data_IF_976281809224
#
_entry.id   IF_976281809224
#
_cell.length_a   1.000
_cell.length_b   1.000
_cell.length_c   1.000
_cell.angle_alpha   90.00
_cell.angle_beta   90.00
_cell.angle_gamma   90.00
#
_symmetry.space_group_name_H-M   'P 1'
#
loop_
_entity.id
_entity.type
_entity.pdbx_description
1 polymer ?
#
# COMPACT_ATOMS: atom_id res chain seq x y z
N UNK A 1 -7.09 -14.08 13.27
CA UNK A 1 -7.83 -12.68 12.82
C UNK A 1 -7.90 -11.39 12.98
N UNK A 2 -7.39 -10.84 13.81
CA UNK A 2 -6.91 -9.46 14.14
C UNK A 2 -5.93 -8.41 13.41
N UNK A 3 -4.90 -9.35 13.44
CA UNK A 3 -3.90 -9.03 12.43
C UNK A 3 -4.29 -8.78 11.06
N UNK A 4 -4.72 -9.88 10.60
CA UNK A 4 -5.49 -9.95 9.00
C UNK A 4 -6.62 -8.79 8.55
N UNK A 5 -7.26 -8.55 9.51
CA UNK A 5 -8.18 -7.08 9.04
C UNK A 5 -7.70 -6.20 9.51
N UNK A 6 -5.98 -6.08 10.30
CA UNK A 6 -5.48 -4.71 10.30
C UNK A 6 -4.54 -4.53 9.24
N UNK A 7 -4.09 -5.53 8.48
CA UNK A 7 -4.01 -6.16 6.71
C UNK A 7 -4.49 -5.20 6.12
N UNK A 8 -6.14 -5.77 6.04
CA UNK A 8 -7.12 -5.26 5.24
C UNK A 8 -7.29 -3.71 5.64
N UNK A 9 -7.29 -3.31 7.12
CA UNK A 9 -7.54 -1.85 7.05
C UNK A 9 -6.53 -1.28 6.42
N UNK A 10 -5.02 -1.03 6.93
CA UNK A 10 -4.24 -0.68 6.34
C UNK A 10 -3.50 -0.44 4.61
N UNK A 11 -4.29 -1.55 3.71
CA UNK A 11 -4.21 -1.08 2.71
C UNK A 11 -5.54 0.02 1.86
N UNK A 12 -6.54 0.18 3.17
CA UNK A 12 -7.03 1.22 2.52
C UNK A 12 -7.20 2.50 3.17
N UNK A 13 -6.22 2.89 3.92
CA UNK A 13 -5.67 4.07 4.49
C UNK A 13 -4.48 4.85 4.21
N UNK A 14 -3.69 4.32 2.91
CA UNK A 14 -2.74 5.08 1.92
C UNK A 14 -3.14 6.62 1.54
N UNK A 15 -4.26 6.71 1.85
CA UNK A 15 -4.46 8.29 1.29
C UNK A 15 -5.27 8.97 2.76
N UNK A 16 -4.40 9.84 3.26
CA UNK A 16 -4.41 10.92 3.69
C UNK A 16 -3.80 11.12 5.22
N UNK A 17 -2.37 11.36 5.17
CA UNK A 17 -2.06 12.16 6.67
C UNK A 17 -1.76 13.71 6.67
N UNK A 18 -2.70 13.58 7.00
CA UNK A 18 -2.77 14.71 8.64
C UNK A 18 -3.26 14.41 9.35
N UNK A 19 -2.05 14.37 10.16
CA UNK A 19 -2.40 13.89 11.68
C UNK A 19 -4.16 14.54 12.35
N UNK A 20 -4.50 13.80 12.45
CA UNK A 20 -6.30 14.14 12.67
C UNK A 20 -6.51 15.69 13.45
N UNK A 21 -6.80 16.82 13.39
CA UNK A 21 -6.78 17.80 14.48
C UNK A 21 -7.54 16.86 15.82
N UNK A 22 -7.20 17.87 16.75
CA UNK A 22 -8.34 17.73 18.07
C UNK A 22 -9.41 17.97 18.03
N UNK A 23 -10.79 16.95 18.64
CA UNK A 23 -12.34 17.16 18.26
C UNK A 23 -12.22 18.55 18.15
N UNK A 24 -12.04 19.23 19.41
CA UNK A 24 -12.52 20.92 18.88
C UNK A 24 -11.66 21.96 17.57
N UNK A 25 -10.84 20.91 16.74
CA UNK A 25 -10.43 21.93 16.04
C UNK A 25 -8.42 22.05 16.48
N UNK A 26 -8.26 21.58 17.17
CA UNK A 26 -6.94 22.61 18.21
C UNK A 26 -5.91 21.54 17.58
N UNK A 27 -4.31 22.01 17.50
CA UNK A 27 -3.16 21.45 17.38
C UNK A 27 -2.99 20.39 18.77
N UNK A 28 -2.81 18.93 18.69
CA UNK A 28 -2.22 18.19 19.38
C UNK A 28 -1.23 18.81 20.51
N UNK A 29 -0.77 18.63 21.71
CA UNK A 29 0.14 19.52 22.20
C UNK A 29 1.21 17.95 22.52
N UNK A 30 2.38 17.86 22.34
CA UNK A 30 3.43 17.18 22.59
C UNK A 30 4.03 17.38 23.80
N UNK A 31 3.72 15.99 24.51
CA UNK A 31 4.25 15.67 25.50
C UNK A 31 5.51 13.98 25.30
N UNK A 32 6.25 13.68 26.44
CA UNK A 32 7.04 13.06 26.47
C UNK A 32 6.79 11.55 27.84
N UNK A 33 6.41 10.43 26.84
CA UNK A 33 6.14 9.12 27.66
C UNK A 33 6.56 9.82 28.90
N UNK A 34 5.75 8.96 30.03
CA UNK A 34 6.40 8.78 31.56
C UNK A 34 7.68 7.50 31.88
N UNK A 35 8.21 7.43 30.47
CA UNK A 35 9.66 6.30 30.93
C UNK A 35 10.15 6.72 29.71
N UNK A 36 9.97 8.08 29.46
CA UNK A 36 11.16 9.06 28.02
C UNK A 36 10.86 8.46 26.65
N UNK A 37 10.47 7.06 26.36
CA UNK A 37 10.75 6.37 25.46
C UNK A 37 10.13 6.64 24.22
N UNK A 38 9.25 7.44 24.38
CA UNK A 38 8.24 8.24 23.16
C UNK A 38 7.62 9.44 23.55
N UNK A 39 7.31 9.98 22.35
CA UNK A 39 6.28 11.24 22.28
C UNK A 39 5.21 10.95 22.74
N UNK A 40 4.07 11.61 23.78
CA UNK A 40 2.23 11.91 23.04
C UNK A 40 1.86 12.65 23.03
N UNK A 41 1.05 12.83 22.37
CA UNK A 41 0.19 14.12 22.20
C UNK A 41 -1.39 14.00 22.29
N UNK A 42 -1.59 14.77 23.46
CA UNK A 42 -2.56 15.16 24.24
C UNK A 42 -3.60 16.40 23.84
N UNK A 43 -4.71 16.30 23.41
CA UNK A 43 -5.47 17.71 23.09
C UNK A 43 -5.84 17.92 24.61
N UNK A 44 -5.56 19.46 24.29
CA UNK A 44 -5.63 20.49 25.19
C UNK A 44 -7.07 20.75 26.04
N UNK A 45 -7.85 19.59 26.12
CA UNK A 45 -9.33 19.83 26.62
C UNK A 45 -9.89 19.15 28.41
N UNK A 46 -10.27 20.07 29.40
CA UNK A 46 -10.20 19.65 30.41
C UNK A 46 -11.57 18.37 30.75
N UNK A 47 -10.67 17.62 30.87
CA UNK A 47 -11.40 16.18 31.56
C UNK A 47 -11.98 16.24 32.71
N UNK A 48 -13.25 16.90 32.30
CA UNK A 48 -14.26 17.17 34.00
C UNK A 48 -15.44 17.03 33.51
N UNK A 49 -15.98 15.81 32.74
CA UNK A 49 -16.98 15.09 32.69
C UNK A 49 -16.60 13.58 32.19
N UNK A 50 -15.52 12.52 32.67
CA UNK A 50 -15.88 11.34 32.29
C UNK A 50 -15.58 11.09 33.79
N UNK A 51 -16.64 9.93 34.54
CA UNK A 51 -17.00 9.07 35.59
C UNK A 51 -15.66 8.35 35.62
N UNK A 52 -15.10 8.18 36.65
CA UNK A 52 -14.04 7.63 37.31
C UNK A 52 -14.77 5.75 37.16
N UNK A 53 -14.61 5.50 36.18
CA UNK A 53 -14.64 3.78 36.11
C UNK A 53 -13.39 3.64 36.44
N UNK A 54 -13.03 3.09 37.39
CA UNK A 54 -11.84 2.24 37.72
C UNK A 54 -12.07 0.91 37.21
N UNK A 55 -11.95 0.47 35.89
CA UNK A 55 -11.99 -0.39 34.96
C UNK A 55 -9.94 -0.91 35.83
N UNK A 56 -10.20 -1.94 36.48
CA UNK A 56 -8.73 -2.73 36.67
C UNK A 56 -8.45 -3.21 34.64
N UNK A 57 -8.17 -1.90 34.08
CA UNK A 57 -7.24 -3.19 32.93
C UNK A 57 -6.37 -4.25 33.39
N UNK A 58 -6.66 -4.98 33.83
CA UNK A 58 -5.70 -6.50 34.05
C UNK A 58 -6.08 -6.30 32.74
N UNK A 59 -4.75 -6.17 31.74
CA UNK A 59 -4.69 -6.55 30.38
C UNK A 59 -5.12 -8.00 30.51
N UNK A 60 -5.71 -8.34 29.10
CA UNK A 60 -6.30 -9.80 28.87
C UNK A 60 -4.76 -10.51 28.14
N UNK A 61 -4.11 -10.83 29.07
CA UNK A 61 -3.11 -11.95 28.48
C UNK A 61 -3.37 -12.70 27.61
N UNK A 62 -4.29 -12.59 26.45
CA UNK A 62 -4.77 -13.38 25.31
C UNK A 62 -4.33 -12.87 24.32
N UNK A 63 -3.40 -12.33 24.08
CA UNK A 63 -3.11 -12.36 22.89
C UNK A 63 -2.26 -13.93 22.29
N UNK A 64 -2.29 -14.84 22.89
CA UNK A 64 -2.13 -16.05 23.16
C UNK A 64 -2.65 -16.50 22.07
N UNK A 65 -3.13 -16.83 21.20
CA UNK A 65 -3.87 -17.00 20.11
C UNK A 65 -4.58 -16.91 18.21
N UNK A 66 -3.12 -15.95 18.48
CA UNK A 66 -3.09 -15.69 16.98
C UNK A 66 -1.83 -16.94 16.08
N UNK A 67 -2.84 -17.84 16.08
CA UNK A 67 -1.93 -18.86 15.56
C UNK A 67 -0.90 -19.69 16.19
N UNK A 68 -0.72 -20.81 17.14
CA UNK A 68 0.42 -21.44 17.42
C UNK A 68 0.85 -22.07 16.33
N UNK A 69 1.31 -21.71 15.48
CA UNK A 69 1.83 -22.30 14.00
C UNK A 69 1.99 -21.24 12.90
N UNK A 70 3.02 -20.99 12.41
CA UNK A 70 3.51 -20.87 10.93
C UNK A 70 2.11 -20.94 10.13
N UNK A 71 2.08 -20.33 9.66
CA UNK A 71 0.66 -20.67 8.19
C UNK A 71 1.68 -21.23 7.08
N UNK A 72 1.35 -22.68 6.69
CA UNK A 72 1.25 -23.37 5.78
C UNK A 72 1.31 -22.77 4.42
N UNK A 73 1.47 -23.46 3.35
CA UNK A 73 1.35 -23.63 2.08
C UNK A 73 0.05 -24.15 1.48
N UNK A 74 -0.06 -25.47 2.42
CA UNK A 74 -1.25 -25.95 2.18
C UNK A 74 -2.20 -25.44 2.64
N UNK A 75 -2.63 -24.73 3.93
CA UNK A 75 -3.34 -23.85 4.06
C UNK A 75 -4.13 -22.38 3.28
N UNK A 76 -3.02 -22.11 1.78
CA UNK A 76 -3.60 -20.82 1.23
C UNK A 76 -4.81 -21.22 0.27
N UNK A 77 -5.58 -20.45 0.17
CA UNK A 77 -6.54 -20.31 -0.70
C UNK A 77 -6.57 -19.12 -1.43
N UNK A 78 -6.30 -18.62 -2.45
CA UNK A 78 -6.27 -17.68 -3.42
C UNK A 78 -8.15 -17.33 -4.23
N UNK A 79 -8.31 -16.18 -3.66
CA UNK A 79 -9.53 -16.12 -4.17
C UNK A 79 -9.74 -15.55 -5.28
N UNK A 80 -8.99 -15.34 -6.09
CA UNK A 80 -9.01 -14.65 -7.39
C UNK A 80 -9.14 -12.85 -7.71
N UNK A 81 -9.74 -12.66 -6.78
CA UNK A 81 -10.64 -11.28 -7.05
C UNK A 81 -9.36 -10.38 -5.80
N UNK A 82 -8.34 -10.62 -4.97
CA UNK A 82 -7.54 -10.27 -4.38
C UNK A 82 -7.73 -10.18 -2.90
N UNK A 83 -7.84 -10.79 -1.78
CA UNK A 83 -8.81 -11.12 -0.72
C UNK A 83 -10.27 -10.95 -0.75
N UNK A 84 -11.23 -11.06 -1.51
CA UNK A 84 -12.25 -11.35 -2.36
C UNK A 84 -12.32 -12.45 -3.21
N UNK A 85 -13.38 -13.19 -3.27
CA UNK A 85 -13.91 -14.09 -4.32
C UNK A 85 -14.80 -13.42 -5.58
N UNK A 86 -15.48 -12.23 -5.12
CA UNK A 86 -16.16 -11.67 -5.95
C UNK A 86 -16.64 -10.14 -5.81
N UNK A 87 -16.72 -9.41 -6.45
CA UNK A 87 -16.49 -7.77 -6.83
C UNK A 87 -17.94 -7.34 -7.20
N UNK A 88 -18.60 -6.86 -5.84
CA UNK A 88 -20.38 -6.40 -5.86
C UNK A 88 -20.21 -4.98 -5.75
N UNK A 89 -21.24 -4.24 -5.91
CA UNK A 89 -21.92 -2.99 -5.74
C UNK A 89 -21.87 -2.63 -4.58
N UNK A 90 -20.70 -1.68 -4.39
CA UNK A 90 -20.49 -1.18 -3.22
C UNK A 90 -20.84 0.47 -2.78
N UNK A 91 -21.95 0.92 -1.77
CA UNK A 91 -22.49 2.46 -1.39
C UNK A 91 -21.46 2.99 -1.03
N UNK A 92 -20.11 3.02 -0.61
CA UNK A 92 -19.10 3.25 -0.47
C UNK A 92 -18.03 3.68 -1.78
N UNK A 93 -18.97 2.95 -2.80
CA UNK A 93 -17.98 3.69 -3.93
C UNK A 93 -18.45 4.67 -4.47
N UNK A 94 -19.63 5.19 -4.30
CA UNK A 94 -20.42 6.25 -4.88
C UNK A 94 -19.61 7.61 -5.01
N UNK A 95 -19.80 8.58 -6.45
CA UNK A 95 -18.41 9.56 -6.10
C UNK A 95 -17.25 9.17 -6.32
N UNK A 96 -16.68 8.28 -6.58
CA UNK A 96 -15.16 7.91 -6.79
C UNK A 96 -14.93 7.69 -8.83
N UNK A 97 -14.06 7.31 -9.19
CA UNK A 97 -13.59 7.79 -10.42
C UNK A 97 -14.62 6.11 -10.73
N UNK A 98 -15.22 6.98 -12.37
CA UNK A 98 -15.51 6.08 -12.80
C UNK A 98 -15.70 5.94 -14.43
N UNK A 99 -15.27 5.48 -15.63
CA UNK A 99 -14.57 5.21 -16.71
C UNK A 99 -15.88 5.97 -17.74
N UNK A 100 -17.04 6.63 -17.16
CA UNK A 100 -18.07 7.25 -17.91
C UNK A 100 -17.40 8.81 -17.69
N UNK A 101 -16.58 8.66 -16.99
CA UNK A 101 -15.97 10.01 -16.84
C UNK A 101 -14.78 10.23 -17.28
N UNK A 102 -14.92 10.85 -19.03
CA UNK A 102 -13.31 11.43 -19.04
C UNK A 102 -11.91 11.99 -19.08
N UNK A 103 -12.58 12.50 -17.57
CA UNK A 103 -11.58 12.69 -16.43
C UNK A 103 -11.19 11.86 -15.98
N UNK A 104 -11.51 10.85 -15.55
CA UNK A 104 -10.78 9.72 -15.46
C UNK A 104 -9.75 8.44 -16.47
N UNK A 105 -10.42 8.45 -17.40
CA UNK A 105 -10.33 7.86 -18.41
C UNK A 105 -8.91 8.27 -18.65
N UNK A 106 -9.06 9.94 -18.99
CA UNK A 106 -7.61 10.66 -19.53
C UNK A 106 -6.36 10.37 -18.50
N UNK A 107 -6.99 10.72 -17.09
CA UNK A 107 -6.18 10.37 -16.30
C UNK A 107 -5.09 9.08 -16.28
N UNK A 108 -5.88 8.25 -16.34
CA UNK A 108 -5.01 6.86 -16.57
C UNK A 108 -4.41 6.68 -17.64
N UNK A 109 -4.94 7.28 -19.05
CA UNK A 109 -4.40 7.01 -20.30
C UNK A 109 -2.91 8.11 -20.10
N UNK A 110 -2.79 9.23 -19.08
CA UNK A 110 -2.07 9.91 -19.29
C UNK A 110 -1.03 9.30 -18.40
N UNK A 111 -0.99 7.92 -17.73
CA UNK A 111 0.35 7.12 -16.95
C UNK A 111 1.24 6.62 -18.22
N UNK A 112 0.08 6.20 -19.27
CA UNK A 112 0.57 5.06 -19.90
C UNK A 112 2.04 5.80 -20.58
N UNK A 113 3.61 4.97 -20.07
CA UNK A 113 4.41 5.13 -20.72
C UNK A 113 4.97 6.68 -19.99
N UNK A 114 4.59 7.40 -19.20
CA UNK A 114 4.52 8.18 -17.90
C UNK A 114 6.34 7.92 -17.52
N UNK A 115 7.28 9.03 -17.73
CA UNK A 115 9.12 9.19 -17.19
C UNK A 115 8.44 9.45 -16.32
N UNK A 116 8.20 9.07 -14.98
CA UNK A 116 8.39 9.00 -13.23
C UNK A 116 10.13 9.55 -13.27
N UNK A 117 11.16 8.72 -13.55
CA UNK A 117 12.04 9.34 -13.36
C UNK A 117 12.49 10.50 -13.28
N UNK A 118 12.31 10.97 -15.13
CA UNK A 118 12.57 12.39 -15.42
C UNK A 118 11.45 13.64 -14.13
N UNK A 119 10.61 13.34 -14.27
CA UNK A 119 9.40 13.79 -13.22
C UNK A 119 9.73 13.90 -12.07
N UNK A 120 9.95 13.27 -11.50
CA UNK A 120 10.96 12.81 -9.83
C UNK A 120 11.81 13.79 -9.99
N UNK A 121 13.05 13.48 -10.68
CA UNK A 121 14.31 14.17 -10.50
C UNK A 121 13.94 15.92 -10.64
N UNK A 122 13.50 16.15 -11.52
CA UNK A 122 12.89 17.82 -11.89
C UNK A 122 12.14 18.22 -10.68
N UNK A 123 11.46 17.21 -9.81
CA UNK A 123 10.24 18.06 -9.29
C UNK A 123 10.43 17.67 -7.91
N UNK A 124 11.17 17.31 -7.52
CA UNK A 124 10.79 16.42 -5.77
C UNK A 124 11.76 16.34 -5.15
N UNK A 125 12.05 16.35 -3.89
CA UNK A 125 13.02 16.37 -3.30
C UNK A 125 12.93 15.76 -1.82
N UNK A 126 13.61 15.55 -0.70
CA UNK A 126 13.38 14.64 0.30
C UNK A 126 12.33 14.89 1.05
N UNK A 127 11.61 16.55 1.24
CA UNK A 127 10.78 16.78 1.96
C UNK A 127 9.10 16.77 0.94
N UNK A 128 9.75 16.87 -0.21
CA UNK A 128 8.68 17.28 -1.13
C UNK A 128 8.37 16.48 -2.14
N UNK A 129 8.05 15.08 -2.18
CA UNK A 129 7.97 13.95 -2.75
C UNK A 129 6.74 14.01 -3.58
N UNK A 130 6.67 14.95 -4.98
CA UNK A 130 5.78 14.93 -5.67
C UNK A 130 5.09 14.11 -6.28
N UNK A 131 4.20 13.10 -6.23
CA UNK A 131 3.91 11.87 -6.72
C UNK A 131 2.32 11.54 -7.00
N UNK A 132 1.39 12.64 -6.93
CA UNK A 132 0.67 12.82 -7.70
C UNK A 132 0.54 12.38 -9.03
N UNK A 133 1.22 12.76 -10.14
CA UNK A 133 1.58 12.25 -11.53
C UNK A 133 1.34 10.83 -11.59
N UNK A 134 1.58 9.88 -10.34
CA UNK A 134 1.58 7.87 -10.75
C UNK A 134 0.57 7.58 -9.66
N UNK A 135 0.43 8.69 -9.18
CA UNK A 135 -0.33 7.72 -7.45
C UNK A 135 -2.40 8.32 -7.93
N UNK A 136 -2.51 9.39 -8.45
CA UNK A 136 -4.23 9.64 -8.78
C UNK A 136 -4.14 8.74 -9.91
N UNK A 137 -3.27 8.65 -11.37
CA UNK A 137 -3.87 7.91 -12.22
C UNK A 137 -4.64 6.49 -11.30
N UNK A 138 -2.96 5.81 -10.84
CA UNK A 138 -3.39 4.19 -10.16
C UNK A 138 -4.37 3.95 -9.66
N UNK A 139 -5.18 5.46 -9.02
CA UNK A 139 -6.44 5.02 -7.74
C UNK A 139 -7.22 5.40 -8.97
N UNK A 140 -7.13 6.09 -9.79
CA UNK A 140 -8.36 6.01 -10.97
C UNK A 140 -8.56 4.86 -11.61
N UNK A 141 -7.85 3.86 -12.12
CA UNK A 141 -7.58 2.97 -12.50
C UNK A 141 -8.56 1.90 -11.47
N UNK A 142 -7.66 1.87 -10.49
CA UNK A 142 -8.64 0.73 -9.49
C UNK A 142 -10.13 1.15 -9.20
N UNK A 143 -10.32 2.54 -8.74
CA UNK A 143 -11.72 2.71 -8.81
C UNK A 143 -12.19 2.46 -9.58
N UNK A 144 -12.28 2.74 -10.36
CA UNK A 144 -13.08 2.74 -12.17
C UNK A 144 -13.04 1.31 -12.37
N UNK A 145 -12.06 0.52 -12.47
CA UNK A 145 -12.07 -0.61 -12.41
C UNK A 145 -13.28 -1.69 -11.40
N UNK A 146 -13.45 -0.98 -10.04
CA UNK A 146 -14.10 -2.05 -9.09
C UNK A 146 -15.71 -1.51 -9.15
N UNK A 147 -15.99 0.36 -9.46
CA UNK A 147 -17.38 0.16 -9.70
C UNK A 147 -17.55 -0.43 -11.30
N UNK A 148 -16.25 -0.28 -12.36
CA UNK A 148 -16.90 -1.56 -13.76
C UNK A 148 -17.53 -2.81 -13.23
N UNK A 149 -16.76 -3.57 -12.36
CA UNK A 149 -17.33 -5.07 -12.04
C UNK A 149 -18.30 -5.16 -11.11
N UNK A 150 -18.30 -4.59 -10.03
CA UNK A 150 -19.31 -4.18 -8.61
C UNK A 150 -20.58 -4.28 -9.84
N UNK A 151 -20.96 -3.14 -10.84
CA UNK A 151 -22.00 -2.94 -11.23
C UNK A 151 -22.20 -3.37 -12.51
N UNK A 152 -21.37 -4.71 -12.89
CA UNK A 152 -21.21 -5.00 -14.07
C UNK A 152 -21.72 -4.17 -15.30
N UNK A 153 -20.72 -3.16 -15.23
CA UNK A 153 -20.57 -2.28 -16.66
C UNK A 153 -19.26 -2.67 -17.62
N UNK A 154 -19.71 -3.98 -18.49
CA UNK A 154 -19.27 -4.51 -19.72
C UNK A 154 -18.57 -3.61 -20.50
N UNK A 155 -19.17 -2.48 -20.77
CA UNK A 155 -18.31 -1.30 -21.27
C UNK A 155 -17.34 -0.57 -20.84
N UNK A 156 -17.46 -0.65 -19.40
CA UNK A 156 -16.17 0.58 -18.54
C UNK A 156 -15.14 -1.32 -18.28
N UNK A 157 -15.64 -2.05 -17.78
CA UNK A 157 -14.46 -3.59 -17.97
C UNK A 157 -13.73 -3.47 -18.95
N UNK A 158 -14.41 -3.34 -20.15
CA UNK A 158 -13.19 -3.25 -21.74
C UNK A 158 -12.38 -2.51 -21.25
N UNK A 159 -12.98 -0.88 -21.24
CA UNK A 159 -12.01 0.08 -20.97
C UNK A 159 -10.90 0.17 -19.99
N UNK A 160 -11.06 -0.65 -18.65
CA UNK A 160 -10.35 -0.71 -17.31
C UNK A 160 -9.40 -2.07 -18.19
N UNK A 161 -9.80 -2.85 -18.61
CA UNK A 161 -9.07 -4.21 -19.65
C UNK A 161 -7.72 -3.60 -20.50
N UNK A 162 -8.23 -2.79 -21.25
CA UNK A 162 -7.77 -2.27 -22.58
C UNK A 162 -6.31 -1.12 -22.09
N UNK A 163 -6.64 -0.26 -20.72
CA UNK A 163 -5.50 0.18 -20.15
C UNK A 163 -4.59 -0.27 -19.48
N UNK A 164 -5.06 -1.51 -18.77
CA UNK A 164 -4.13 -2.43 -17.82
C UNK A 164 -2.79 -3.08 -18.86
N UNK A 165 -3.20 -3.24 -20.35
CA UNK A 165 -3.02 -3.99 -21.18
C UNK A 165 -2.09 -2.71 -21.87
N UNK A 166 -2.34 -1.63 -22.05
CA UNK A 166 -1.55 -0.69 -22.37
C UNK A 166 -0.35 -0.13 -21.79
N UNK A 167 -0.41 -0.19 -20.41
CA UNK A 167 0.27 0.12 -19.73
C UNK A 167 1.48 -0.96 -19.10
N UNK A 168 1.31 -2.11 -19.86
CA UNK A 168 2.32 -2.96 -19.66
C UNK A 168 3.05 -3.22 -20.43
N UNK A 169 2.13 -3.06 -22.09
CA UNK A 169 3.05 -2.55 -23.43
C UNK A 169 3.68 -1.33 -23.25
N UNK A 170 3.60 -0.28 -22.41
CA UNK A 170 4.37 0.87 -22.67
C UNK A 170 5.43 0.58 -21.50
N UNK A 171 5.48 -0.61 -20.99
CA UNK A 171 6.93 -0.69 -19.95
C UNK A 171 6.35 0.50 -18.77
N UNK A 172 5.41 0.36 -18.48
CA UNK A 172 5.23 2.18 -17.76
C UNK A 172 5.40 1.95 -16.40
N UNK A 173 6.52 2.73 -16.15
CA UNK A 173 6.79 2.97 -14.57
C UNK A 173 8.82 2.08 -14.57
N UNK A 174 8.76 0.84 -15.76
CA UNK A 174 9.88 -0.03 -15.48
C UNK A 174 11.31 0.89 -15.84
N UNK A 175 11.37 2.27 -16.07
CA UNK A 175 12.70 3.37 -16.07
C UNK A 175 12.48 3.74 -14.93
N UNK A 176 12.05 3.76 -13.75
CA UNK A 176 12.36 4.64 -12.55
C UNK A 176 13.21 3.73 -11.54
N UNK A 177 13.72 3.83 -11.02
CA UNK A 177 15.40 3.22 -10.07
C UNK A 177 14.85 1.78 -9.34
N UNK A 178 15.63 0.91 -9.18
CA UNK A 178 15.33 -0.32 -9.04
C UNK A 178 15.79 -0.56 -7.39
N UNK A 179 15.75 -1.56 -6.63
CA UNK A 179 16.07 -1.62 -5.19
C UNK A 179 17.32 -1.13 -5.03
N UNK A 180 17.99 -2.11 -5.16
CA UNK A 180 19.58 -2.52 -5.38
C UNK A 180 20.54 -0.97 -5.80
N UNK A 181 19.71 -0.05 -6.94
CA UNK A 181 20.69 0.84 -7.24
C UNK A 181 20.16 2.25 -6.11
N UNK A 182 18.75 2.50 -5.48
CA UNK A 182 18.63 2.99 -5.18
C UNK A 182 19.79 2.70 -3.43
N UNK A 183 20.20 1.58 -2.99
CA UNK A 183 21.16 0.92 -2.19
C UNK A 183 22.47 1.49 -2.57
N UNK A 184 22.73 2.40 -3.22
CA UNK A 184 24.02 3.06 -3.91
C UNK A 184 24.00 4.51 -4.38
N UNK A 185 22.98 5.04 -3.34
CA UNK A 185 22.53 6.27 -3.71
C UNK A 185 22.70 7.01 -2.55
N UNK A 186 22.78 8.14 -2.53
CA UNK A 186 23.05 8.51 -0.62
C UNK A 186 20.96 8.83 -0.08
N UNK A 187 21.23 8.89 1.10
CA UNK A 187 20.11 8.82 2.02
C UNK A 187 19.40 9.89 1.46
N UNK A 188 17.97 10.28 1.84
CA UNK A 188 17.62 11.46 2.10
C UNK A 188 17.69 12.21 2.92
N UNK A 189 17.39 13.19 2.89
CA UNK A 189 18.10 14.40 3.52
C UNK A 189 19.67 14.42 3.71
N UNK A 190 20.36 14.20 2.85
CA UNK A 190 21.63 14.00 2.64
C UNK A 190 22.58 15.24 3.16
N UNK A 191 23.40 14.80 3.94
CA UNK A 191 23.94 16.01 5.05
C UNK A 191 22.96 16.88 5.46
N UNK A 192 21.62 16.48 5.82
CA UNK A 192 20.51 17.37 6.70
C UNK A 192 20.30 18.30 5.75
N UNK A 193 20.33 18.22 4.20
CA UNK A 193 19.41 19.22 3.51
C UNK A 193 18.60 18.43 2.68
N UNK A 194 17.58 19.29 3.32
CA UNK A 194 15.68 18.72 2.97
C UNK A 194 15.66 19.27 1.22
N UNK A 195 16.52 19.74 0.46
CA UNK A 195 16.51 20.11 -0.95
C UNK A 195 17.06 18.79 -1.64
N UNK A 196 17.41 17.96 -0.94
CA UNK A 196 18.83 16.95 -1.48
C UNK A 196 17.68 15.85 -2.17
N UNK A 197 18.19 15.06 -3.01
CA UNK A 197 16.95 14.07 -4.04
C UNK A 197 16.97 12.72 -2.95
N UNK A 198 15.78 12.33 -2.57
CA UNK A 198 15.38 10.77 -1.85
C UNK A 198 15.32 10.22 -2.94
N UNK A 199 16.36 8.92 -3.51
CA UNK A 199 16.29 8.30 -4.30
C UNK A 199 15.35 6.83 -3.87
N UNK A 200 15.03 7.08 -2.86
CA UNK A 200 13.93 6.38 -2.03
C UNK A 200 12.70 6.19 -2.50
N UNK A 201 12.46 7.56 -2.58
CA UNK A 201 10.86 8.22 -2.50
C UNK A 201 10.88 8.04 -4.12
N UNK A 202 11.43 7.68 -4.93
CA UNK A 202 11.16 7.68 -6.23
C UNK A 202 10.96 6.29 -6.58
N UNK A 203 12.04 5.00 -5.85
CA UNK A 203 11.58 3.77 -5.96
C UNK A 203 10.60 3.42 -5.38
N UNK A 204 10.15 3.44 -4.09
CA UNK A 204 8.96 3.11 -3.17
C UNK A 204 7.45 3.93 -3.86
N UNK A 205 7.75 4.96 -4.03
CA UNK A 205 5.94 5.40 -5.06
C UNK A 205 6.31 4.83 -6.40
N UNK A 206 7.09 4.27 -7.08
CA UNK A 206 6.44 3.13 -7.92
C UNK A 206 6.65 1.88 -7.80
N UNK A 207 7.75 1.39 -6.99
CA UNK A 207 6.83 -0.10 -6.21
C UNK A 207 5.23 -0.21 -5.89
N UNK A 208 5.17 0.62 -5.19
CA UNK A 208 3.75 0.58 -4.61
C UNK A 208 2.80 0.86 -5.51
N UNK A 209 2.57 2.03 -6.57
CA UNK A 209 1.83 2.17 -8.17
C UNK A 209 2.37 0.44 -8.65
N UNK A 210 2.97 0.17 -8.69
CA UNK A 210 3.23 -1.15 -9.52
C UNK A 210 2.60 -2.51 -8.53
N UNK A 211 2.15 -2.54 -7.51
CA UNK A 211 1.67 -3.02 -6.23
C UNK A 211 0.17 -2.93 -6.87
N UNK A 212 -0.28 -1.41 -6.44
CA UNK A 212 -1.98 -1.41 -7.19
C UNK A 212 -2.09 -1.51 -8.52
N UNK A 213 -1.65 -1.64 -9.89
CA UNK A 213 -1.23 -2.07 -10.97
C UNK A 213 -1.52 -3.65 -11.27
N UNK A 214 -1.40 -4.35 -10.02
CA UNK A 214 -1.67 -5.65 -9.98
C UNK A 214 -2.43 -5.95 -9.28
N UNK A 215 -3.24 -5.82 -8.49
CA UNK A 215 -4.48 -6.23 -7.81
C UNK A 215 -4.98 -6.12 -8.69
N UNK A 216 -5.32 -4.31 -9.16
CA UNK A 216 -6.34 -4.70 -10.92
C UNK A 216 -6.11 -5.31 -11.94
N UNK A 217 -4.87 -5.41 -12.23
CA UNK A 217 -5.25 -6.94 -12.99
C UNK A 217 -5.52 -8.15 -12.41
N UNK A 218 -5.38 -8.66 -11.07
CA UNK A 218 -6.13 -9.25 -10.78
C UNK A 218 -7.49 -9.55 -10.55
N UNK A 219 -8.07 -8.29 -10.39
CA UNK A 219 -9.97 -7.98 -10.80
C UNK A 219 -10.09 -8.47 -11.72
N UNK A 220 -8.64 -8.20 -13.19
CA UNK A 220 -9.86 -8.34 -14.60
C UNK A 220 -9.14 -9.43 -15.06
N UNK A 221 -8.59 -10.65 -14.48
CA UNK A 221 -7.98 -11.73 -14.96
C UNK A 221 -8.59 -12.38 -15.57
N UNK A 222 -10.24 -12.92 -15.60
CA UNK A 222 -10.76 -13.38 -16.05
C UNK A 222 -11.25 -12.84 -17.55
N UNK A 223 -11.07 -11.23 -17.47
CA UNK A 223 -11.69 -10.81 -19.23
C UNK A 223 -10.35 -10.70 -19.87
N UNK A 224 -9.11 -10.89 -19.51
CA UNK A 224 -7.82 -11.47 -20.42
C UNK A 224 -8.03 -12.57 -21.41
N UNK A 225 -7.84 -12.24 -22.57
CA UNK A 225 -7.51 -13.55 -23.49
C UNK A 225 -5.89 -13.89 -23.33
N UNK A 226 -5.62 -15.01 -23.63
CA UNK A 226 -4.50 -15.87 -23.52
C UNK A 226 -3.34 -14.55 -24.07
N UNK A 227 -3.57 -13.89 -25.07
CA UNK A 227 -2.24 -12.90 -25.77
C UNK A 227 -1.89 -12.10 -24.72
N UNK A 228 -3.84 -11.55 -24.27
CA UNK A 228 -3.15 -10.19 -23.56
C UNK A 228 -3.11 -10.93 -22.35
N UNK A 229 -3.31 -11.90 -21.83
CA UNK A 229 -2.46 -12.63 -20.45
C UNK A 229 -0.89 -12.65 -20.42
N UNK A 230 -0.25 -13.47 -21.67
CA UNK A 230 1.24 -12.92 -21.96
C UNK A 230 2.14 -11.70 -21.50
N UNK A 231 0.90 -10.66 -22.45
CA UNK A 231 1.45 -9.30 -22.03
C UNK A 231 1.68 -8.92 -20.85
N UNK A 232 0.41 -8.83 -20.03
CA UNK A 232 0.26 -8.93 -18.92
C UNK A 232 1.49 -9.45 -17.68
N UNK A 233 1.36 -10.84 -18.32
CA UNK A 233 2.31 -11.55 -17.10
C UNK A 233 3.49 -11.40 -17.00
N UNK A 234 4.29 -10.67 -18.91
CA UNK A 234 5.88 -10.54 -18.96
C UNK A 234 5.90 -9.29 -18.08
N UNK A 235 4.70 -8.21 -17.93
CA UNK A 235 4.75 -6.69 -17.53
C UNK A 235 5.43 -7.30 -15.82
N UNK A 236 3.90 -7.92 -15.57
CA UNK A 236 4.29 -8.13 -14.10
C UNK A 236 6.09 -8.84 -13.54
N UNK A 237 5.95 -9.99 -14.38
CA UNK A 237 7.40 -10.46 -13.85
C UNK A 237 8.49 -9.80 -14.00
N UNK A 238 8.76 -8.76 -14.71
CA UNK A 238 9.65 -8.28 -15.22
C UNK A 238 9.81 -6.96 -13.90
N UNK A 239 8.69 -6.32 -13.25
CA UNK A 239 8.63 -5.52 -12.41
C UNK A 239 8.80 -5.82 -11.35
N UNK A 240 8.30 -7.15 -11.07
CA UNK A 240 8.18 -7.98 -9.80
C UNK A 240 9.38 -7.89 -9.78
N UNK A 241 10.56 -8.69 -10.17
CA UNK A 241 12.53 -8.93 -10.09
C UNK A 241 13.02 -7.90 -10.15
N UNK A 242 12.50 -6.18 -10.59
CA UNK A 242 12.92 -5.15 -10.05
C UNK A 242 12.64 -4.53 -8.63
N UNK A 243 11.57 -4.58 -8.38
CA UNK A 243 10.99 -3.92 -7.47
C UNK A 243 10.84 -4.44 -6.37
N UNK A 244 10.09 -5.58 -6.35
CA UNK A 244 9.82 -6.54 -5.07
C UNK A 244 10.58 -7.60 -4.81
N UNK A 245 10.95 -8.45 -5.35
CA UNK A 245 12.26 -9.58 -5.28
C UNK A 245 13.29 -9.17 -4.83
N UNK A 246 13.48 -8.09 -4.64
CA UNK A 246 15.02 -7.61 -3.66
C UNK A 246 14.46 -7.29 -2.53
N UNK A 247 13.50 -7.14 -2.13
CA UNK A 247 12.97 -6.91 -0.39
C UNK A 247 11.95 -7.84 0.07
N UNK A 248 11.75 -9.19 -0.49
CA UNK A 248 11.14 -10.24 -0.08
C UNK A 248 11.97 -10.44 0.90
N UNK A 249 11.31 -10.66 2.25
CA UNK A 249 11.58 -10.58 3.47
C UNK A 249 12.68 -10.58 4.22
N UNK A 250 12.73 -8.92 3.70
CA UNK A 250 13.66 -8.16 4.06
C UNK A 250 13.42 -7.19 5.93
N UNK A 251 14.06 -7.80 6.92
CA UNK A 251 13.63 -7.38 8.05
C UNK A 251 13.76 -6.03 8.36
N UNK A 252 13.11 -5.65 8.88
CA UNK A 252 13.04 -3.79 9.08
C UNK A 252 12.97 -3.76 10.17
N UNK A 253 13.97 -2.89 10.75
CA UNK A 253 14.35 -2.83 11.92
C UNK A 253 13.53 -1.10 12.58
N UNK A 254 12.99 -1.17 12.13
CA UNK A 254 12.13 0.37 12.29
C UNK A 254 11.08 0.35 11.47
N UNK A 255 9.74 1.24 11.94
CA UNK A 255 8.69 1.54 11.03
C UNK A 255 7.94 0.67 9.77
N UNK A 256 6.63 0.69 10.04
CA UNK A 256 5.50 -0.40 9.16
C UNK A 256 4.66 0.60 8.02
N UNK A 257 5.00 0.66 6.78
CA UNK A 257 4.85 1.78 5.96
C UNK A 257 3.92 0.80 5.05
N UNK A 258 3.27 1.91 3.89
CA UNK A 258 2.88 1.57 2.82
C UNK A 258 2.78 0.50 2.74
N UNK A 259 1.57 -0.57 1.94
CA UNK A 259 2.06 -1.54 1.20
C UNK A 259 2.01 -2.39 2.00
N UNK A 260 2.47 -2.48 3.34
CA UNK A 260 2.65 -3.24 4.51
C UNK A 260 4.44 -3.76 4.23
N UNK A 261 4.75 -2.45 3.95
CA UNK A 261 6.54 -2.46 3.96
C UNK A 261 6.90 -3.10 2.34
N UNK A 262 5.55 -3.04 1.22
CA UNK A 262 5.89 -4.20 -0.15
C UNK A 262 5.34 -5.43 0.24
N UNK A 263 5.00 -5.82 1.11
CA UNK A 263 4.40 -6.86 1.29
C UNK A 263 3.01 -7.21 1.16
N UNK A 264 2.29 -6.75 0.71
CA UNK A 264 1.35 -6.83 0.02
C UNK A 264 1.23 -6.93 -1.33
N UNK A 265 2.23 -6.18 -2.25
CA UNK A 265 2.03 -6.63 -3.85
C UNK A 265 3.11 -7.78 -3.69
N UNK A 266 3.83 -8.45 -2.86
CA UNK A 266 4.62 -9.23 -3.17
C UNK A 266 3.28 -10.66 -3.12
N UNK A 267 2.45 -10.52 -2.08
CA UNK A 267 1.08 -11.19 -1.70
C UNK A 267 0.70 -11.74 -2.84
N UNK A 268 0.16 -10.48 -3.69
CA UNK A 268 -0.51 -9.92 -4.59
C UNK A 268 0.15 -10.94 -5.83
N UNK A 269 1.79 -10.70 -5.85
CA UNK A 269 2.31 -11.70 -7.08
C UNK A 269 2.21 -13.13 -6.90
N UNK A 270 2.11 -13.72 -5.48
CA UNK A 270 1.98 -14.87 -4.92
C UNK A 270 0.56 -15.63 -5.33
N UNK A 271 -0.15 -14.48 -5.45
CA UNK A 271 -1.54 -14.94 -6.37
C UNK A 271 -1.52 -14.80 -7.63
N UNK A 272 -0.86 -13.91 -8.49
CA UNK A 272 -0.61 -13.85 -9.69
C UNK A 272 -0.40 -15.09 -10.25
N UNK A 273 0.97 -15.69 -9.49
CA UNK A 273 2.12 -16.71 -10.13
C UNK A 273 1.19 -18.31 -9.12
N UNK A 274 -0.08 -18.01 -8.38
CA UNK A 274 -0.57 -19.41 -8.14
C UNK A 274 0.44 -19.85 -6.97
N UNK A 275 1.69 -19.43 -6.49
CA UNK A 275 2.73 -19.20 -5.69
C UNK A 275 2.33 -19.93 -3.91
N UNK A 276 1.89 -20.96 -3.50
CA UNK A 276 1.38 -20.29 -2.20
C UNK A 276 2.49 -20.53 -1.09
N UNK A 277 3.54 -21.43 -1.71
CA UNK A 277 4.60 -21.31 -0.78
C UNK A 277 5.32 -19.95 -0.51
N UNK A 278 5.29 -18.89 -1.63
CA UNK A 278 5.59 -17.57 -1.12
C UNK A 278 4.92 -16.65 -0.68
N UNK A 279 3.39 -16.73 -0.56
CA UNK A 279 1.86 -16.33 -0.07
C UNK A 279 2.23 -16.62 1.72
N UNK A 280 2.53 -18.09 1.93
CA UNK A 280 2.60 -18.37 3.44
C UNK A 280 4.70 -17.77 4.03
N UNK A 281 5.20 -18.09 3.30
CA UNK A 281 6.70 -17.31 3.78
C UNK A 281 6.29 -15.92 4.12
N UNK A 282 5.36 -14.79 3.22
CA UNK A 282 5.12 -13.75 3.33
C UNK A 282 3.75 -13.70 4.41
N UNK A 283 3.36 -14.09 4.77
CA UNK A 283 2.24 -13.93 5.89
C UNK A 283 2.74 -13.93 7.15
N UNK A 284 3.44 -14.76 7.14
CA UNK A 284 4.62 -15.73 8.47
C UNK A 284 5.63 -14.25 8.42
N UNK A 285 6.48 -13.86 7.36
CA UNK A 285 7.30 -12.84 7.47
C UNK A 285 6.56 -11.45 8.20
N UNK A 286 5.74 -11.27 7.42
CA UNK A 286 4.92 -10.16 8.08
C UNK A 286 4.65 -9.89 9.08
N UNK A 287 3.92 -11.16 10.00
CA UNK A 287 3.27 -11.70 11.18
C UNK A 287 4.61 -11.27 12.22
N UNK A 288 5.86 -11.78 11.95
CA UNK A 288 7.06 -11.86 12.59
C UNK A 288 7.41 -10.14 12.96
N UNK A 289 6.99 -9.87 11.75
CA UNK A 289 7.66 -8.30 11.72
C UNK A 289 6.81 -6.99 12.66
N UNK A 290 5.17 -7.55 12.94
CA UNK A 290 4.35 -7.09 13.26
C UNK A 290 4.77 -7.21 14.90
N UNK A 291 4.94 -8.07 15.07
CA UNK A 291 5.59 -8.53 16.41
C UNK A 291 6.92 -8.14 17.11
N UNK A 292 7.44 -8.08 16.21
CA UNK A 292 8.74 -6.81 16.72
C UNK A 292 8.38 -5.18 16.28
N UNK A 293 7.59 -5.03 15.66
CA UNK A 293 7.52 -3.56 15.38
C UNK A 293 6.20 -2.81 16.09
N UNK A 294 5.34 -3.64 16.79
CA UNK A 294 4.29 -2.88 17.03
C UNK A 294 3.87 -3.23 18.64
N UNK A 295 4.41 -1.79 19.19
CA UNK A 295 4.12 -2.13 20.80
C UNK A 295 2.71 -2.87 21.35
N UNK A 296 2.78 -2.92 22.64
CA UNK A 296 1.60 -3.53 22.93
C UNK A 296 0.35 -2.38 23.57
N UNK A 297 0.36 -1.29 23.11
CA UNK A 297 -0.67 0.01 23.04
C UNK A 297 -0.74 0.30 21.89
N UNK A 298 -0.29 -0.88 20.95
CA UNK A 298 -0.61 -0.11 19.63
C UNK A 298 0.23 0.47 18.40
N UNK A 299 1.17 1.56 19.21
CA UNK A 299 2.33 2.38 18.68
C UNK A 299 2.85 1.39 17.45
N UNK A 300 3.48 2.08 16.78
CA UNK A 300 4.48 1.45 15.65
C UNK A 300 6.22 1.95 16.02
N UNK A 301 6.76 1.16 15.97
CA UNK A 301 8.27 1.26 16.27
C UNK A 301 8.85 2.59 15.42
N UNK A 302 9.21 4.04 15.60
CA UNK A 302 9.59 4.93 14.94
C UNK A 302 9.38 5.04 13.69
N UNK A 303 7.89 5.42 13.81
CA UNK A 303 7.04 4.93 12.27
C UNK A 303 7.02 6.53 12.81
N UNK A 304 7.01 7.26 11.62
CA UNK A 304 6.54 8.49 10.79
C UNK A 304 5.63 8.93 11.23
N UNK A 305 4.68 10.19 12.02
CA UNK A 305 3.60 10.52 12.09
C UNK A 305 2.91 11.02 11.04
N UNK A 306 3.61 11.50 9.92
CA UNK A 306 3.15 11.92 8.67
C UNK A 306 2.90 11.03 7.66
N UNK A 307 2.64 9.59 8.07
CA UNK A 307 2.08 8.55 7.11
C UNK A 307 1.49 7.45 8.28
#
# INVERSE_FOLDING_TARGET
MKKLFLLLILSFFSAQSFAGSCPDGSEPVKSVSADGTYFVYNCGGDSNNAKDTKTSNKASTNSSNILEGSVKASDINFPGKFYTTEIESCSAMVGTPTFNSSRSYNRVKGLIGYDWHADWEANSNSMSPLHDNITEPIIALMSATLNAIGNDNQANIKIAKNLLIDLAKADTLYDSIGYYDVKKKPTCYAGGDVNAPCWYHEYQYARDVFGNYMIAALWLRDELNEQELIIVDKYINKMYKKFHKPIEFHKEEQGFYAMANGGIAILVYASWTNNKKLAAEEINHRFQEMDRLFYEDGYINNNSFRG
#
